data_IF_165476131019
#
_entry.id   IF_165476131019
#
_cell.length_a   1.000
_cell.length_b   1.000
_cell.length_c   1.000
_cell.angle_alpha   90.00
_cell.angle_beta   90.00
_cell.angle_gamma   90.00
#
_symmetry.space_group_name_H-M   'P 1'
#
loop_
_entity.id
_entity.type
_entity.pdbx_description
1 polymer ?
#
# COMPACT_ATOMS: atom_id res chain seq x y z
N UNK A 1 18.60 -65.72 34.95
CA UNK A 1 18.06 -64.39 35.32
C UNK A 1 19.68 -63.96 34.67
N UNK A 2 19.36 -63.23 33.30
CA UNK A 2 20.65 -62.77 32.40
C UNK A 2 21.32 -61.63 32.60
N UNK A 3 22.40 -61.50 32.84
CA UNK A 3 23.14 -61.42 31.67
C UNK A 3 24.06 -60.32 31.04
N UNK A 4 25.36 -60.39 31.78
CA UNK A 4 26.50 -59.32 31.16
C UNK A 4 26.55 -58.73 29.68
N UNK A 5 26.62 -57.51 29.11
CA UNK A 5 28.04 -57.35 28.70
C UNK A 5 28.02 -55.66 28.17
N UNK A 6 29.20 -55.17 28.44
CA UNK A 6 29.50 -53.53 28.02
C UNK A 6 30.18 -54.28 26.54
N UNK A 7 30.03 -53.21 25.25
CA UNK A 7 30.94 -53.12 24.51
C UNK A 7 29.73 -51.92 23.62
N UNK A 8 31.01 -51.06 22.73
CA UNK A 8 30.94 -50.23 21.85
C UNK A 8 30.14 -50.76 20.40
N UNK A 9 29.17 -50.27 19.75
CA UNK A 9 28.96 -49.93 18.56
C UNK A 9 28.55 -48.67 18.21
N UNK A 10 29.64 -48.02 17.23
CA UNK A 10 30.00 -48.18 15.44
C UNK A 10 28.63 -47.17 15.03
N UNK A 11 29.41 -46.22 14.42
CA UNK A 11 28.65 -45.52 13.33
C UNK A 11 28.28 -46.34 12.06
N UNK A 12 27.13 -46.39 11.73
CA UNK A 12 26.82 -46.76 10.28
C UNK A 12 25.56 -46.18 9.96
N UNK A 13 26.13 -45.31 8.76
CA UNK A 13 24.97 -44.17 8.00
C UNK A 13 23.69 -45.41 7.41
N UNK A 14 23.03 -44.30 6.54
CA UNK A 14 21.89 -44.30 5.36
C UNK A 14 20.61 -44.82 6.05
N UNK A 15 19.51 -43.48 6.56
CA UNK A 15 18.39 -43.95 5.27
C UNK A 15 17.90 -42.12 5.69
N UNK A 16 18.06 -42.31 4.03
CA UNK A 16 17.92 -40.79 3.53
C UNK A 16 16.13 -40.33 3.54
N UNK A 17 16.02 -39.15 4.42
CA UNK A 17 15.20 -38.18 4.82
C UNK A 17 14.78 -37.65 3.11
N UNK A 18 14.07 -37.81 2.63
CA UNK A 18 13.43 -37.42 1.27
C UNK A 18 13.22 -35.68 1.17
N UNK A 19 14.21 -34.79 0.61
CA UNK A 19 14.34 -33.90 0.38
C UNK A 19 13.30 -33.13 0.15
N UNK A 20 12.74 -32.03 0.75
CA UNK A 20 11.28 -31.23 0.79
C UNK A 20 10.96 -30.90 -0.50
N UNK A 21 9.42 -31.61 -0.62
CA UNK A 21 8.21 -31.42 -1.24
C UNK A 21 7.66 -30.23 -0.55
N UNK A 22 7.90 -28.57 -1.61
CA UNK A 22 7.37 -28.07 -0.88
C UNK A 22 5.59 -28.13 -1.59
N UNK A 23 4.70 -28.44 -0.63
CA UNK A 23 3.44 -28.53 -0.98
C UNK A 23 2.58 -27.21 -1.06
N UNK A 24 2.59 -27.06 -2.51
CA UNK A 24 1.79 -25.76 -2.88
C UNK A 24 0.69 -25.16 -1.94
N UNK A 25 0.62 -24.40 -0.81
CA UNK A 25 -0.15 -23.79 0.40
C UNK A 25 -1.57 -23.26 -0.34
N UNK A 26 -0.96 -22.97 -1.82
CA UNK A 26 -2.20 -22.31 -2.51
C UNK A 26 -3.11 -22.74 -3.82
N UNK A 27 -3.86 -23.70 -4.13
CA UNK A 27 -4.76 -23.74 -5.01
C UNK A 27 -5.83 -22.63 -5.24
N UNK A 28 -5.53 -21.54 -5.66
CA UNK A 28 -6.27 -20.87 -6.57
C UNK A 28 -6.95 -21.31 -7.35
N UNK A 29 -8.54 -21.17 -7.03
CA UNK A 29 -9.44 -21.47 -8.94
C UNK A 29 -8.82 -20.41 -9.26
N UNK A 30 -8.53 -20.66 -11.12
CA UNK A 30 -8.42 -19.74 -12.02
C UNK A 30 -9.33 -18.48 -11.67
N UNK A 31 -8.37 -17.40 -11.73
CA UNK A 31 -9.23 -15.97 -11.27
C UNK A 31 -9.75 -15.97 -13.22
N UNK A 32 -10.56 -15.01 -13.04
CA UNK A 32 -11.35 -14.48 -14.59
C UNK A 32 -10.00 -13.86 -14.82
N UNK A 33 -10.20 -14.21 -16.90
CA UNK A 33 -8.66 -14.18 -17.35
C UNK A 33 -9.12 -12.41 -17.74
N UNK A 34 -7.66 -11.87 -17.66
CA UNK A 34 -7.25 -10.49 -17.22
C UNK A 34 -6.95 -9.96 -18.83
N UNK A 35 -7.34 -8.34 -18.73
CA UNK A 35 -7.11 -7.82 -19.47
C UNK A 35 -5.64 -7.24 -19.22
N UNK A 36 -4.92 -7.02 -20.19
CA UNK A 36 -3.58 -6.71 -21.19
C UNK A 36 -3.84 -5.12 -20.14
N UNK A 37 -2.78 -4.28 -19.63
CA UNK A 37 -2.48 -2.72 -19.27
C UNK A 37 -1.54 -2.32 -19.79
N UNK A 38 -2.02 -1.18 -20.84
CA UNK A 38 -1.37 -0.76 -21.70
C UNK A 38 0.21 -0.46 -21.72
N UNK A 39 0.80 -0.16 -20.33
CA UNK A 39 2.13 0.17 -20.09
C UNK A 39 2.70 -1.20 -19.60
N UNK A 40 2.26 -2.16 -19.49
CA UNK A 40 2.72 -3.40 -19.93
C UNK A 40 2.86 -4.04 -21.17
N UNK A 41 2.27 -3.37 -22.19
CA UNK A 41 2.74 -3.54 -23.80
C UNK A 41 4.24 -3.29 -24.03
N UNK A 42 5.24 -4.19 -23.84
CA UNK A 42 6.78 -3.97 -24.45
C UNK A 42 6.21 -4.12 -25.90
N UNK A 43 6.68 -3.15 -27.21
CA UNK A 43 6.89 -3.34 -28.61
C UNK A 43 8.29 -4.65 -28.18
N UNK A 44 7.59 -5.74 -28.80
CA UNK A 44 8.71 -6.65 -29.14
C UNK A 44 10.08 -6.09 -29.60
N UNK A 45 11.17 -6.14 -28.82
CA UNK A 45 12.30 -5.63 -29.70
C UNK A 45 13.04 -6.94 -29.63
N UNK A 46 12.92 -7.55 -31.05
CA UNK A 46 13.48 -9.17 -31.49
C UNK A 46 14.58 -9.18 -31.33
N UNK A 47 15.66 -8.52 -30.07
CA UNK A 47 17.09 -8.73 -29.84
C UNK A 47 16.94 -9.19 -28.14
N UNK A 48 15.85 -8.84 -27.53
CA UNK A 48 15.80 -9.00 -26.11
C UNK A 48 15.78 -10.29 -25.52
N UNK A 49 17.21 -10.73 -25.11
CA UNK A 49 17.83 -11.73 -24.46
C UNK A 49 16.92 -12.39 -23.26
N UNK A 50 16.70 -13.58 -23.46
CA UNK A 50 15.50 -14.02 -22.56
C UNK A 50 15.07 -13.42 -21.46
N UNK A 51 13.97 -13.09 -21.45
CA UNK A 51 13.40 -12.36 -19.95
C UNK A 51 13.25 -12.89 -18.66
N UNK A 52 14.26 -12.71 -18.07
CA UNK A 52 14.66 -13.29 -16.50
C UNK A 52 13.24 -13.04 -15.27
N UNK A 53 12.88 -14.31 -15.80
CA UNK A 53 11.83 -14.25 -14.94
C UNK A 53 11.74 -13.75 -13.33
N UNK A 54 12.28 -12.86 -12.82
CA UNK A 54 12.97 -12.38 -11.55
C UNK A 54 12.28 -12.04 -10.38
N UNK A 55 11.04 -12.84 -10.51
CA UNK A 55 9.79 -13.03 -9.07
C UNK A 55 9.12 -14.35 -9.83
N UNK A 56 9.75 -15.70 -10.01
CA UNK A 56 9.06 -17.14 -10.53
C UNK A 56 7.77 -17.36 -9.55
N UNK A 57 7.71 -16.77 -8.53
CA UNK A 57 6.65 -17.37 -7.36
C UNK A 57 5.89 -15.79 -6.95
N UNK A 58 5.54 -14.93 -7.59
CA UNK A 58 4.70 -13.58 -7.34
C UNK A 58 4.28 -13.76 -8.81
N UNK A 59 2.92 -13.58 -9.00
CA UNK A 59 2.01 -13.04 -10.34
C UNK A 59 1.97 -11.39 -9.49
N UNK A 60 2.93 -10.43 -10.39
CA UNK A 60 2.85 -9.15 -10.01
C UNK A 60 1.75 -8.62 -11.03
N UNK A 61 1.14 -9.36 -11.59
CA UNK A 61 -0.36 -8.24 -11.73
C UNK A 61 -1.45 -8.66 -10.98
N UNK A 62 -1.08 -9.02 -9.74
CA UNK A 62 -1.69 -9.11 -8.42
C UNK A 62 -2.19 -7.51 -8.13
N UNK A 63 -0.98 -6.92 -8.45
CA UNK A 63 -0.94 -5.21 -7.67
C UNK A 63 -1.39 -4.56 -9.03
N UNK A 64 -2.23 -5.31 -10.08
CA UNK A 64 -2.37 -4.47 -11.36
C UNK A 64 -4.23 -4.77 -11.52
N UNK A 65 -4.70 -5.42 -9.75
CA UNK A 65 -6.07 -5.24 -9.93
C UNK A 65 -6.74 -3.78 -9.86
N UNK A 66 -7.63 -3.37 -10.13
CA UNK A 66 -8.60 -2.22 -10.08
C UNK A 66 -9.97 -2.60 -9.05
N UNK A 67 -9.74 -2.56 -8.02
CA UNK A 67 -11.29 -2.57 -7.00
C UNK A 67 -12.60 -1.38 -7.86
N UNK A 68 -13.53 -2.04 -7.98
CA UNK A 68 -14.26 -1.27 -8.66
C UNK A 68 -15.18 -1.26 -7.89
N UNK A 69 -15.68 -1.72 -6.23
CA UNK A 69 -16.63 -1.46 -5.27
C UNK A 69 -15.92 -1.70 -4.14
N UNK A 70 -16.29 -0.77 -3.12
CA UNK A 70 -15.83 -0.84 -1.93
C UNK A 70 -16.08 -2.01 -0.79
N UNK A 71 -15.69 -2.47 -0.05
CA UNK A 71 -16.71 -3.65 1.39
C UNK A 71 -16.29 -2.71 2.42
N UNK A 72 -18.35 -1.71 2.79
CA UNK A 72 -17.78 -0.89 3.63
C UNK A 72 -17.79 -1.80 4.93
N UNK A 73 -19.28 -2.58 4.61
CA UNK A 73 -19.77 -3.53 5.69
C UNK A 73 -18.76 -4.69 5.43
N UNK A 74 -18.25 -5.08 6.72
CA UNK A 74 -16.87 -6.21 7.04
C UNK A 74 -17.20 -7.47 6.84
N UNK A 75 -17.08 -8.14 5.67
CA UNK A 75 -17.37 -9.79 5.40
C UNK A 75 -16.48 -10.39 6.00
N UNK A 76 -17.56 -11.87 6.31
CA UNK A 76 -17.34 -12.88 7.23
C UNK A 76 -15.90 -13.72 6.80
N UNK A 77 -14.69 -13.98 7.22
CA UNK A 77 -14.02 -14.89 6.16
C UNK A 77 -14.40 -16.38 6.64
N UNK A 78 -14.07 -16.99 5.43
CA UNK A 78 -13.93 -18.99 5.75
C UNK A 78 -12.74 -18.84 6.24
N UNK A 79 -12.35 -19.44 7.72
CA UNK A 79 -11.07 -20.51 8.03
C UNK A 79 -10.90 -21.46 7.42
N UNK A 80 -9.48 -21.58 7.04
CA UNK A 80 -8.96 -22.67 6.82
C UNK A 80 -8.01 -22.94 7.73
N UNK A 81 -7.62 -24.11 8.35
CA UNK A 81 -6.55 -24.35 9.58
C UNK A 81 -7.43 -23.16 10.84
N UNK A 82 -6.35 -22.78 11.92
CA UNK A 82 -6.33 -22.44 12.87
C UNK A 82 -5.24 -20.95 13.51
N UNK A 83 -6.45 -20.08 13.69
CA UNK A 83 -6.81 -18.76 14.26
C UNK A 83 -6.07 -18.78 15.39
N UNK A 84 -4.72 -18.55 15.99
CA UNK A 84 -4.47 -18.67 16.77
C UNK A 84 -5.34 -17.81 18.24
N UNK A 85 -5.59 -17.85 19.11
CA UNK A 85 -6.79 -17.19 20.15
C UNK A 85 -6.25 -16.24 20.80
N UNK A 86 -4.49 -16.26 20.38
CA UNK A 86 -4.26 -14.45 21.32
C UNK A 86 -4.23 -13.16 20.16
N UNK A 87 -4.17 -13.85 18.98
CA UNK A 87 -4.15 -12.91 17.96
C UNK A 87 -5.95 -12.28 17.67
N UNK A 88 -5.30 -10.82 18.33
CA UNK A 88 -6.55 -10.27 18.40
C UNK A 88 -6.07 -8.87 17.96
N UNK A 89 -7.01 -8.33 16.96
CA UNK A 89 -6.42 -6.75 16.62
C UNK A 89 -6.92 -6.38 14.93
N UNK A 90 -5.34 -5.76 14.28
CA UNK A 90 -6.14 -5.62 13.24
C UNK A 90 -5.17 -5.39 12.39
N UNK A 91 -5.52 -6.38 11.49
CA UNK A 91 -3.92 -5.80 10.04
C UNK A 91 -4.81 -4.65 9.20
N UNK A 92 -4.06 -3.16 9.31
CA UNK A 92 -4.49 -2.34 8.39
C UNK A 92 -3.10 -2.43 7.25
N UNK A 93 -3.30 -2.57 5.54
CA UNK A 93 -2.81 -2.14 4.63
C UNK A 93 -3.23 -0.74 3.79
N UNK A 94 -2.43 -0.22 3.43
CA UNK A 94 -2.80 0.34 1.83
C UNK A 94 -1.75 0.06 1.04
N UNK A 95 -2.49 1.11 -0.60
CA UNK A 95 -1.96 0.42 -1.47
C UNK A 95 -2.51 0.80 -2.81
N UNK A 96 -2.11 0.32 -3.89
CA UNK A 96 -2.76 0.80 -5.46
C UNK A 96 -4.42 -0.03 -5.38
N UNK A 97 -5.48 0.69 -5.08
CA UNK A 97 -6.52 0.18 -5.54
C UNK A 97 -7.46 0.30 -6.83
N UNK A 98 -7.53 1.26 -7.24
CA UNK A 98 -8.14 1.72 -8.49
C UNK A 98 -6.79 1.92 -9.65
N UNK A 99 -6.84 1.42 -10.57
CA UNK A 99 -6.06 1.68 -11.99
C UNK A 99 -6.42 2.75 -12.70
N UNK A 100 -8.10 2.99 -12.64
CA UNK A 100 -8.83 4.28 -13.68
C UNK A 100 -9.72 4.73 -12.62
N UNK A 101 -10.07 6.05 -13.79
CA UNK A 101 -11.08 7.20 -13.34
C UNK A 101 -11.68 7.22 -14.49
N UNK A 102 -12.75 6.92 -14.19
CA UNK A 102 -13.79 6.27 -15.47
C UNK A 102 -13.66 5.58 -16.58
N UNK A 103 -13.06 5.99 -18.09
CA UNK A 103 -12.50 5.42 -19.15
C UNK A 103 -10.70 5.79 -19.04
N UNK A 104 -10.19 6.51 -18.37
CA UNK A 104 -9.02 6.71 -18.44
C UNK A 104 -8.15 5.89 -17.69
N UNK A 105 -6.76 5.60 -17.82
CA UNK A 105 -6.17 4.88 -16.56
C UNK A 105 -4.95 5.40 -16.37
N UNK A 106 -4.19 4.84 -15.46
CA UNK A 106 -3.12 5.18 -14.27
C UNK A 106 -2.11 4.57 -15.08
N UNK A 107 -0.93 5.45 -15.89
CA UNK A 107 0.33 4.68 -16.05
C UNK A 107 1.27 4.08 -15.46
N UNK A 108 1.12 4.65 -14.04
CA UNK A 108 2.52 4.33 -12.78
C UNK A 108 1.29 3.48 -11.56
N UNK A 109 2.03 2.34 -11.04
CA UNK A 109 1.27 2.26 -9.86
C UNK A 109 0.94 2.78 -9.30
N UNK A 110 1.76 3.67 -8.36
CA UNK A 110 2.11 4.96 -7.59
C UNK A 110 1.18 6.12 -7.53
N UNK A 111 0.30 5.84 -8.77
CA UNK A 111 -0.56 6.57 -9.09
C UNK A 111 -2.35 6.31 -8.85
N UNK A 112 -2.62 5.01 -8.91
CA UNK A 112 -3.48 4.27 -8.97
C UNK A 112 -4.21 4.90 -7.03
N UNK A 113 -5.63 5.01 -7.37
CA UNK A 113 -6.39 5.77 -6.23
C UNK A 113 -5.82 4.87 -4.60
N UNK A 114 -5.69 5.62 -3.76
CA UNK A 114 -5.32 4.22 -2.16
C UNK A 114 -6.47 4.14 -2.16
N UNK A 115 -5.99 2.68 -1.46
CA UNK A 115 -7.05 1.93 -0.91
C UNK A 115 -6.97 1.11 0.17
N UNK A 116 -6.95 1.51 1.24
CA UNK A 116 -7.06 0.57 2.69
C UNK A 116 -7.43 -0.35 2.41
N UNK A 117 -6.88 -1.69 2.77
CA UNK A 117 -7.72 -2.82 3.45
C UNK A 117 -7.61 -3.00 5.08
N UNK A 118 -8.84 -3.62 5.58
CA UNK A 118 -8.85 -4.33 6.90
C UNK A 118 -8.96 -5.61 7.01
N UNK A 119 -8.08 -6.36 7.83
CA UNK A 119 -8.46 -7.71 8.00
C UNK A 119 -8.48 -7.82 9.88
N UNK A 120 -9.76 -7.24 10.41
CA UNK A 120 -10.44 -7.40 11.54
C UNK A 120 -10.13 -8.85 12.12
N UNK A 121 -9.39 -9.41 13.38
CA UNK A 121 -8.92 -10.62 14.05
C UNK A 121 -9.77 -10.77 15.30
N UNK A 122 -10.70 -11.72 15.96
CA UNK A 122 -11.29 -11.50 16.83
C UNK A 122 -11.61 -12.59 17.21
N UNK A 123 -11.09 -13.67 18.22
CA UNK A 123 -11.83 -14.67 18.67
C UNK A 123 -11.77 -15.68 18.16
N UNK A 124 -10.62 -15.96 17.06
CA UNK A 124 -10.34 -16.80 15.81
C UNK A 124 -11.67 -17.09 14.54
N UNK A 125 -11.53 -15.28 14.70
CA UNK A 125 -12.92 -15.08 12.90
C UNK A 125 -11.84 -14.21 12.72
N UNK A 126 -12.00 -14.00 11.60
CA UNK A 126 -11.64 -12.50 10.43
C UNK A 126 -12.48 -12.58 9.55
N UNK A 127 -12.62 -10.42 9.67
CA UNK A 127 -13.68 -10.17 8.51
C UNK A 127 -12.84 -9.14 8.24
N UNK A 128 -13.30 -8.84 6.55
CA UNK A 128 -11.94 -8.38 5.69
C UNK A 128 -13.17 -6.63 5.71
N UNK A 129 -13.25 -6.07 5.31
CA UNK A 129 -13.30 -5.09 4.71
C UNK A 129 -12.36 -3.79 3.92
N UNK A 130 -12.24 -3.02 2.64
CA UNK A 130 -11.82 -1.98 2.35
C UNK A 130 -12.47 -0.92 1.80
N UNK A 131 -12.03 0.18 1.87
CA UNK A 131 -12.08 1.78 1.43
C UNK A 131 -11.26 2.55 0.96
N UNK A 132 -11.70 3.16 0.00
CA UNK A 132 -10.97 4.16 -1.08
C UNK A 132 -10.90 5.26 0.51
N UNK A 133 -9.45 5.43 0.23
CA UNK A 133 -9.04 7.21 1.06
C UNK A 133 -9.62 8.26 0.06
N UNK A 134 -10.81 9.08 1.17
CA UNK A 134 -11.29 10.16 0.45
C UNK A 134 -10.80 11.40 0.18
N UNK A 135 -9.08 11.04 0.02
CA UNK A 135 -8.13 12.31 -0.42
C UNK A 135 -8.62 13.42 -1.74
N UNK A 136 -8.79 14.40 -1.51
CA UNK A 136 -9.55 15.14 -2.79
C UNK A 136 -8.96 15.02 -4.17
N UNK A 137 -8.04 14.53 -4.64
CA UNK A 137 -7.81 14.40 -6.03
C UNK A 137 -8.20 13.01 -6.71
N UNK A 138 -9.11 11.97 -5.21
CA UNK A 138 -9.89 10.84 -5.67
C UNK A 138 -11.44 11.26 -5.66
N UNK A 139 -11.86 12.32 -4.77
CA UNK A 139 -12.95 12.92 -4.68
C UNK A 139 -13.20 13.25 -6.77
N UNK A 140 -12.23 14.42 -6.60
CA UNK A 140 -12.64 15.23 -7.75
C UNK A 140 -12.26 14.28 -8.83
N UNK A 141 -11.87 13.11 -9.46
CA UNK A 141 -11.62 12.21 -10.19
C UNK A 141 -13.08 11.40 -10.65
N UNK A 142 -13.48 11.12 -9.19
CA UNK A 142 -14.82 10.27 -9.10
C UNK A 142 -15.79 11.15 -9.89
N UNK A 143 -15.75 12.24 -9.48
CA UNK A 143 -17.27 13.28 -9.82
C UNK A 143 -17.00 13.96 -10.86
N UNK A 144 -15.90 13.69 -11.98
CA UNK A 144 -15.52 14.13 -13.38
C UNK A 144 -15.32 12.88 -13.97
N UNK A 145 -15.36 11.66 -13.46
CA UNK A 145 -15.09 10.05 -14.10
C UNK A 145 -13.94 10.12 -15.30
N UNK A 146 -12.87 10.77 -14.42
CA UNK A 146 -11.82 11.10 -15.67
C UNK A 146 -10.63 11.23 -14.69
N UNK A 147 -9.43 11.20 -15.16
CA UNK A 147 -8.30 11.68 -14.44
C UNK A 147 -8.25 13.17 -14.61
N UNK A 148 -8.64 13.95 -13.36
CA UNK A 148 -8.30 15.30 -13.44
C UNK A 148 -6.53 16.05 -12.66
N UNK A 149 -6.03 15.11 -12.13
CA UNK A 149 -4.89 15.97 -11.78
C UNK A 149 -3.34 15.01 -12.43
N UNK A 150 -2.31 15.54 -12.28
CA UNK A 150 -1.45 14.89 -12.23
C UNK A 150 -0.89 14.69 -11.45
N UNK A 151 -0.48 13.26 -11.95
CA UNK A 151 -0.15 11.97 -10.56
C UNK A 151 1.68 11.56 -10.50
N UNK A 152 2.14 11.01 -9.90
CA UNK A 152 3.62 10.85 -10.20
C UNK A 152 3.94 10.69 -11.62
N UNK A 153 3.31 9.64 -11.75
CA UNK A 153 3.91 8.96 -13.46
C UNK A 153 2.79 9.19 -14.86
N UNK A 154 1.46 9.95 -13.77
CA UNK A 154 0.20 10.27 -15.07
C UNK A 154 -0.07 11.26 -15.09
N UNK A 155 -0.10 11.72 -16.12
CA UNK A 155 -0.60 13.64 -16.74
C UNK A 155 -2.35 13.54 -16.76
N UNK A 156 -2.47 14.38 -16.00
CA UNK A 156 -3.82 14.82 -16.01
C UNK A 156 -4.48 14.75 -17.79
N UNK A 157 -6.10 13.86 -17.91
CA UNK A 157 -6.80 14.31 -18.72
C UNK A 157 -7.04 15.68 -19.11
N UNK A 158 -6.84 16.83 -20.61
CA UNK A 158 -7.82 17.93 -20.14
C UNK A 158 -8.85 18.13 -20.26
N UNK A 159 -9.76 19.04 -19.46
CA UNK A 159 -11.04 19.32 -19.60
C UNK A 159 -11.65 19.59 -20.83
N UNK A 160 -12.80 19.15 -21.58
CA UNK A 160 -13.36 19.38 -22.97
C UNK A 160 -14.01 20.57 -22.92
N UNK A 161 -14.22 21.15 -21.79
CA UNK A 161 -15.50 22.07 -21.55
C UNK A 161 -14.38 23.80 -20.96
N UNK A 162 -13.13 23.38 -20.91
CA UNK A 162 -12.15 24.15 -21.08
C UNK A 162 -11.63 25.26 -22.19
N UNK A 163 -12.03 26.56 -21.83
CA UNK A 163 -11.62 27.18 -22.81
C UNK A 163 -10.14 27.66 -22.85
N UNK A 164 -9.18 27.70 -23.49
CA UNK A 164 -7.57 28.25 -23.77
C UNK A 164 -7.69 28.69 -22.69
N UNK A 165 -8.16 30.08 -22.36
CA UNK A 165 -7.71 30.59 -20.89
C UNK A 165 -7.85 29.99 -19.49
N UNK A 166 -9.05 29.04 -19.89
CA UNK A 166 -8.95 28.75 -18.61
C UNK A 166 -8.44 27.38 -18.46
N UNK A 167 -7.90 26.97 -19.64
CA UNK A 167 -6.72 25.97 -19.79
C UNK A 167 -5.38 26.29 -19.35
N UNK A 168 -5.35 27.61 -19.54
CA UNK A 168 -3.79 28.98 -19.02
C UNK A 168 -3.93 28.67 -17.35
N UNK A 169 -5.48 28.88 -17.12
CA UNK A 169 -5.64 29.16 -15.73
C UNK A 169 -5.23 28.15 -14.85
N UNK A 170 -6.00 26.69 -15.66
CA UNK A 170 -5.59 25.77 -14.67
C UNK A 170 -4.06 24.76 -14.62
N UNK A 171 -3.17 25.51 -15.32
CA UNK A 171 -1.79 25.49 -15.36
C UNK A 171 -1.08 26.62 -14.17
N UNK A 172 -2.13 27.21 -14.28
CA UNK A 172 -1.37 28.24 -12.62
C UNK A 172 -1.75 27.73 -11.71
N UNK A 173 -3.13 26.63 -11.42
CA UNK A 173 -3.55 26.27 -10.24
C UNK A 173 -2.61 25.28 -10.16
N UNK A 174 -1.68 25.38 -9.13
CA UNK A 174 -0.54 24.61 -8.76
C UNK A 174 -1.30 23.71 -7.27
N UNK A 175 -2.29 22.70 -7.69
CA UNK A 175 -2.88 22.07 -6.67
C UNK A 175 -2.22 20.44 -7.04
N UNK A 176 -1.36 20.43 -5.84
CA UNK A 176 -0.30 19.32 -5.80
C UNK A 176 -1.50 17.69 -5.29
N UNK A 177 -1.37 16.52 -6.04
CA UNK A 177 -2.21 15.53 -5.30
C UNK A 177 -1.80 15.38 -3.83
N UNK A 178 -3.12 14.65 -3.55
CA UNK A 178 -3.16 14.37 -1.50
C UNK A 178 -3.36 12.92 -2.16
N UNK A 179 -3.07 11.87 -3.07
CA UNK A 179 -2.88 10.37 -3.00
C UNK A 179 -1.99 9.71 -2.11
N UNK A 180 -2.19 9.95 -0.66
CA UNK A 180 -1.71 8.52 0.11
C UNK A 180 -1.73 7.54 -0.11
N UNK A 181 -1.28 6.74 -0.44
CA UNK A 181 -1.52 5.35 -1.31
C UNK A 181 -0.13 4.32 -0.71
N UNK A 182 0.73 4.71 0.42
CA UNK A 182 1.90 3.47 0.34
C UNK A 182 2.23 3.03 1.57
N UNK A 183 1.68 4.00 2.60
CA UNK A 183 1.63 3.17 3.71
C UNK A 183 0.54 3.70 4.97
N UNK A 184 0.67 3.48 6.19
CA UNK A 184 -0.17 3.71 7.05
C UNK A 184 0.74 3.32 8.50
N UNK A 185 0.83 4.60 9.20
CA UNK A 185 1.42 4.41 10.65
C UNK A 185 1.02 5.38 12.00
N UNK A 186 1.14 4.48 13.03
CA UNK A 186 0.19 5.64 13.82
C UNK A 186 1.04 6.87 14.67
N UNK A 187 0.60 7.70 14.77
CA UNK A 187 0.91 8.97 15.40
C UNK A 187 -0.48 9.43 16.70
N UNK A 188 0.72 9.31 17.96
CA UNK A 188 -0.56 9.10 18.91
C UNK A 188 -1.23 8.09 18.55
N UNK A 189 -2.65 8.15 19.55
CA UNK A 189 -3.81 7.13 18.88
C UNK A 189 -4.13 7.31 17.55
N UNK A 190 -3.67 8.26 17.04
CA UNK A 190 -4.63 8.09 15.62
C UNK A 190 -3.44 7.46 14.41
N UNK A 191 -4.23 7.17 13.42
CA UNK A 191 -3.25 6.48 12.46
C UNK A 191 -3.88 7.17 11.27
N UNK A 192 -2.29 7.27 10.82
CA UNK A 192 -2.54 8.48 9.24
C UNK A 192 -1.99 7.53 7.73
N UNK A 193 -2.61 7.65 6.97
CA UNK A 193 -2.07 6.84 5.32
C UNK A 193 -1.15 7.52 5.00
N UNK A 194 -0.11 7.43 4.13
CA UNK A 194 1.47 8.19 3.52
C UNK A 194 1.25 8.16 2.34
N UNK A 195 2.48 9.22 1.65
CA UNK A 195 2.74 8.77 0.38
C UNK A 195 4.31 9.78 0.64
N UNK A 196 4.74 10.12 -0.07
CA UNK A 196 6.19 10.63 -0.38
C UNK A 196 5.71 12.61 -0.67
N UNK A 197 4.64 12.83 -0.55
CA UNK A 197 4.31 14.46 -0.72
C UNK A 197 4.30 15.03 1.01
N UNK A 198 4.02 16.21 1.21
CA UNK A 198 3.47 16.61 2.56
C UNK A 198 2.32 16.55 3.54
N UNK A 199 1.26 15.91 2.38
CA UNK A 199 -0.05 15.63 2.73
C UNK A 199 -0.25 14.21 2.95
N UNK A 200 -0.81 14.12 4.33
CA UNK A 200 -1.12 12.82 5.41
C UNK A 200 -2.48 13.26 5.57
N UNK A 201 -3.31 11.88 5.34
CA UNK A 201 -4.46 11.65 5.87
C UNK A 201 -5.16 10.47 6.98
N UNK A 202 -5.55 11.55 7.74
CA UNK A 202 -6.26 10.63 9.02
C UNK A 202 -7.38 9.62 9.32
N UNK A 203 -7.43 8.34 9.36
CA UNK A 203 -8.22 7.29 8.94
C UNK A 203 -8.50 7.02 9.96
N UNK A 204 -9.82 6.27 10.60
CA UNK A 204 -10.38 5.80 10.93
C UNK A 204 -10.36 3.95 10.90
N UNK A 205 -9.23 3.62 12.64
CA UNK A 205 -9.03 1.79 12.50
C UNK A 205 -9.90 1.18 11.81
N UNK A 206 -11.10 1.78 12.49
CA UNK A 206 -12.09 0.50 12.48
C UNK A 206 -13.06 0.46 11.25
N UNK A 207 -13.24 1.35 11.11
CA UNK A 207 -14.60 1.98 9.56
C UNK A 207 -13.63 2.20 7.96
N UNK A 208 -12.32 2.11 8.25
CA UNK A 208 -11.42 3.10 7.10
C UNK A 208 -11.83 4.52 6.50
N UNK A 209 -12.74 5.01 7.65
CA UNK A 209 -13.23 6.13 6.67
C UNK A 209 -11.77 7.10 7.06
N UNK A 210 -11.81 7.86 5.70
CA UNK A 210 -10.84 9.24 5.95
C UNK A 210 -11.48 10.16 6.83
N UNK A 211 -11.16 10.87 8.28
CA UNK A 211 -11.69 11.73 9.07
C UNK A 211 -10.90 12.89 9.09
N UNK A 212 -10.27 13.52 8.24
CA UNK A 212 -9.01 14.35 8.22
C UNK A 212 -7.81 14.50 7.38
N UNK A 213 -7.41 15.66 6.92
CA UNK A 213 -5.87 16.03 6.26
C UNK A 213 -4.92 16.38 6.58
N UNK A 214 -4.25 16.71 7.19
CA UNK A 214 -2.75 17.40 7.39
C UNK A 214 -1.66 17.44 6.74
N UNK A 215 -1.39 18.86 5.94
CA UNK A 215 -0.33 19.20 5.09
C UNK A 215 1.17 20.07 6.04
N UNK A 216 1.69 19.03 6.24
CA UNK A 216 2.78 18.92 7.33
C UNK A 216 3.83 20.35 6.98
N UNK A 217 3.42 20.61 5.48
CA UNK A 217 4.18 21.93 4.98
C UNK A 217 4.07 23.05 5.99
N UNK A 218 2.65 23.09 6.46
CA UNK A 218 1.88 24.36 7.04
C UNK A 218 2.63 24.27 8.95
N UNK A 219 2.88 23.06 8.87
CA UNK A 219 3.52 23.35 10.64
C UNK A 219 5.49 23.50 10.58
N UNK A 220 5.61 22.96 9.36
CA UNK A 220 7.21 22.55 9.16
C UNK A 220 7.04 23.07 7.51
N UNK A 221 8.73 23.76 7.03
CA UNK A 221 8.65 24.16 5.95
C UNK A 221 9.43 22.90 4.94
N UNK A 222 8.91 21.36 5.19
CA UNK A 222 9.06 20.49 4.53
C UNK A 222 8.29 20.57 2.84
N UNK A 223 8.78 20.12 1.96
CA UNK A 223 8.20 19.75 1.00
C UNK A 223 7.83 18.61 0.32
N UNK A 224 8.56 17.43 1.30
CA UNK A 224 8.04 16.36 1.22
C UNK A 224 8.68 15.73 2.53
N UNK A 225 8.41 13.62 2.36
CA UNK A 225 8.83 13.43 3.62
C UNK A 225 8.99 11.66 3.27
N UNK A 226 9.32 11.14 3.69
CA UNK A 226 9.03 9.46 3.15
C UNK A 226 8.03 8.90 3.83
N UNK A 227 7.67 7.95 3.23
CA UNK A 227 6.21 7.22 3.87
C UNK A 227 6.75 5.85 4.32
N UNK A 228 8.07 6.24 5.28
CA UNK A 228 8.67 5.15 5.85
C UNK A 228 9.08 5.77 7.41
N UNK A 229 8.18 6.58 8.08
CA UNK A 229 8.30 6.84 9.52
C UNK A 229 8.64 5.47 10.47
N UNK A 230 9.79 5.86 11.27
CA UNK A 230 10.34 4.97 12.55
C UNK A 230 9.40 5.17 13.79
N UNK A 231 8.84 4.07 13.93
CA UNK A 231 7.86 4.36 15.49
C UNK A 231 8.23 3.58 16.80
N UNK A 232 8.88 4.31 17.64
CA UNK A 232 9.49 3.71 18.50
C UNK A 232 8.84 3.60 19.81
N UNK A 233 9.34 2.33 20.51
CA UNK A 233 8.31 1.95 21.87
C UNK A 233 7.67 3.05 22.72
N UNK A 234 8.53 3.73 23.13
CA UNK A 234 7.58 4.81 23.51
C UNK A 234 6.30 5.93 22.87
N UNK A 235 6.22 5.44 22.16
CA UNK A 235 5.34 6.22 20.66
C UNK A 235 5.97 7.33 19.93
N UNK A 236 7.16 7.74 19.96
CA UNK A 236 7.31 8.48 19.14
C UNK A 236 7.33 7.85 17.76
N UNK A 237 7.66 9.33 16.98
CA UNK A 237 7.34 8.99 15.67
C UNK A 237 9.05 10.12 14.61
N UNK A 238 9.54 9.32 13.86
CA UNK A 238 10.68 10.12 13.47
C UNK A 238 10.60 10.13 12.32
N UNK A 239 10.53 11.05 10.74
CA UNK A 239 10.46 10.77 9.54
C UNK A 239 11.68 11.50 9.15
N UNK A 240 12.16 11.42 7.42
CA UNK A 240 12.95 12.37 7.16
C UNK A 240 12.67 12.73 6.11
N UNK A 241 12.60 14.30 5.58
CA UNK A 241 12.00 15.02 5.12
C UNK A 241 13.09 15.93 4.35
N UNK A 242 12.39 16.94 2.94
CA UNK A 242 13.50 17.84 2.59
C UNK A 242 12.21 19.18 2.82
N UNK A 243 13.54 19.60 3.01
CA UNK A 243 13.28 21.51 3.31
C UNK A 243 14.20 22.14 2.00
N UNK A 244 13.66 23.19 1.33
CA UNK A 244 14.05 23.81 0.47
C UNK A 244 14.67 25.52 0.99
N UNK A 245 16.46 25.62 1.04
CA UNK A 245 16.45 27.17 1.55
C UNK A 245 17.02 27.74 0.12
N UNK A 246 17.67 29.23 0.37
CA UNK A 246 17.60 29.94 -0.32
C UNK A 246 19.64 28.89 -1.48
N UNK A 247 20.20 28.02 -0.13
CA UNK A 247 21.61 27.62 -0.25
C UNK A 247 21.05 26.06 -0.95
N UNK A 248 19.88 25.93 -1.26
CA UNK A 248 19.60 24.44 -2.13
C UNK A 248 18.86 23.45 -0.89
N UNK A 249 18.48 22.44 -1.27
CA UNK A 249 17.73 21.40 -0.18
C UNK A 249 18.31 20.98 0.60
N UNK A 250 18.03 20.76 1.80
CA UNK A 250 18.76 20.06 2.77
C UNK A 250 17.54 18.60 3.41
N UNK A 251 17.79 17.95 3.89
CA UNK A 251 17.29 16.70 4.94
C UNK A 251 17.09 16.89 6.20
N UNK A 252 15.73 16.66 6.22
CA UNK A 252 15.01 17.87 7.76
C UNK A 252 14.60 16.59 8.49
N UNK A 253 15.00 15.93 9.62
CA UNK A 253 14.41 15.03 10.75
C UNK A 253 13.33 15.93 11.16
N UNK A 254 11.94 15.20 11.08
CA UNK A 254 10.35 15.10 11.79
C UNK A 254 10.40 14.14 12.68
N UNK A 255 10.33 14.96 14.00
CA UNK A 255 10.10 14.09 15.27
C UNK A 255 8.06 14.99 15.40
N UNK A 256 7.46 13.52 15.35
CA UNK A 256 6.24 13.91 16.05
C UNK A 256 6.37 12.97 17.15
N UNK A 257 6.11 13.85 18.32
CA UNK A 257 6.44 14.05 19.87
C UNK A 257 4.95 13.01 20.32
N UNK A 258 5.48 12.26 21.51
CA UNK A 258 4.16 11.35 22.24
C UNK A 258 3.75 12.60 23.03
N UNK A 259 2.57 13.27 23.02
CA UNK A 259 1.97 14.00 24.01
C UNK A 259 2.20 13.35 25.55
N UNK A 260 2.51 13.68 26.43
CA UNK A 260 2.58 13.41 27.91
C UNK A 260 1.15 13.28 28.66
N UNK A 261 0.76 14.27 28.01
CA UNK A 261 -0.86 14.43 28.62
C UNK A 261 -2.17 13.46 28.44
N UNK A 262 -1.53 12.40 27.32
CA UNK A 262 -2.77 11.47 26.97
C UNK A 262 -2.12 10.04 27.90
N UNK A 263 -2.35 9.72 29.16
CA UNK A 263 -2.42 9.22 29.94
C UNK A 263 -3.70 7.68 29.90
#
# INVERSE_FOLDING_TARGET
MEGTHNQKGNFDADETCPSGRSTPIFAWTPLPQRRKLRFTEHKKDESATKELELYPNCDVNVWLRSCEEEIVEPLNGVIKGHIPPWLNGSLIRNGPGSLKAGNDEFSHLFDSSALLHRYGIKNGKVTYQCRFLQSDVYKKNWSANRIVLTEFGTRSVPDPCHTIFQRIAAVFNNEASDNAMISVYPIGDELYAFTEIPTIHRINKETLETEGKININDYLSIVNHTSHPHVLPDGTVYNLGTTIYATGPYHTIVKFPRDEKCR
#
